data_IF_745590852395
#
_entry.id   IF_745590852395
#
_cell.length_a   1.000
_cell.length_b   1.000
_cell.length_c   1.000
_cell.angle_alpha   90.00
_cell.angle_beta   90.00
_cell.angle_gamma   90.00
#
_symmetry.space_group_name_H-M   'P 1'
#
loop_
_entity.id
_entity.type
_entity.pdbx_description
1 polymer ?
#
# COMPACT_ATOMS: atom_id res chain seq x y z
N UNK A 1 -4.66 14.80 10.48
CA UNK A 1 -5.23 14.27 10.89
C UNK A 1 -5.37 13.60 11.97
N UNK A 2 -6.38 13.27 13.13
CA UNK A 2 -6.22 12.78 14.20
C UNK A 2 -7.44 12.45 14.19
N UNK A 3 -7.77 10.80 14.04
CA UNK A 3 -9.13 10.27 14.53
C UNK A 3 -9.42 9.26 15.45
N UNK A 4 -10.62 8.88 15.85
CA UNK A 4 -10.72 8.12 17.40
C UNK A 4 -12.13 7.33 16.71
N UNK A 5 -12.09 6.21 16.43
CA UNK A 5 -13.10 5.12 16.58
C UNK A 5 -13.35 4.07 17.61
N UNK A 6 -14.76 4.38 18.39
CA UNK A 6 -15.15 3.27 19.40
C UNK A 6 -16.09 2.80 19.22
N UNK A 7 -15.98 0.83 19.23
CA UNK A 7 -17.21 0.52 19.02
C UNK A 7 -17.24 -0.76 19.97
N UNK A 8 -18.63 -0.38 20.00
CA UNK A 8 -19.45 -1.16 21.42
C UNK A 8 -19.25 -2.60 20.57
N UNK A 9 -19.76 -3.78 21.94
CA UNK A 9 -19.80 -5.01 21.34
C UNK A 9 -19.62 -5.62 19.74
N UNK A 10 -18.71 -5.05 19.45
CA UNK A 10 -18.44 -5.38 17.67
C UNK A 10 -18.50 -7.07 17.61
N UNK A 11 -18.39 -7.44 16.73
CA UNK A 11 -18.70 -8.74 16.06
C UNK A 11 -17.98 -9.23 14.96
N UNK A 12 -17.42 -10.08 15.26
CA UNK A 12 -16.24 -10.80 14.19
C UNK A 12 -15.98 -11.91 14.02
N UNK A 13 -15.45 -12.15 12.95
CA UNK A 13 -15.29 -13.75 12.43
C UNK A 13 -13.83 -14.12 12.91
N UNK A 14 -13.67 -15.27 13.83
CA UNK A 14 -12.45 -15.70 14.16
C UNK A 14 -11.83 -17.09 13.03
N UNK A 15 -11.01 -17.00 12.30
CA UNK A 15 -10.38 -17.92 11.94
C UNK A 15 -9.86 -19.44 12.80
N UNK A 16 -10.05 -19.66 13.70
CA UNK A 16 -9.96 -20.75 14.90
C UNK A 16 -11.29 -21.58 14.30
N UNK A 17 -12.83 -21.20 13.77
CA UNK A 17 -13.97 -21.76 13.73
C UNK A 17 -14.75 -21.33 12.53
N UNK A 18 -14.12 -20.27 12.06
CA UNK A 18 -14.90 -19.48 11.17
C UNK A 18 -16.27 -18.90 11.54
N UNK A 19 -16.66 -18.89 12.87
CA UNK A 19 -17.83 -18.38 13.19
C UNK A 19 -17.72 -16.83 13.94
N UNK A 20 -19.13 -16.17 13.41
CA UNK A 20 -19.37 -14.86 14.30
C UNK A 20 -19.19 -14.88 15.95
N UNK A 21 -18.29 -14.20 16.26
CA UNK A 21 -18.35 -13.92 17.62
C UNK A 21 -18.86 -12.46 17.96
N UNK A 22 -19.27 -12.13 18.86
CA UNK A 22 -19.61 -10.98 19.81
C UNK A 22 -18.68 -10.84 20.67
N UNK A 23 -17.64 -9.91 20.97
CA UNK A 23 -17.11 -9.25 21.65
C UNK A 23 -17.98 -8.46 22.80
N UNK A 24 -18.54 -8.36 24.12
CA UNK A 24 -18.72 -7.98 24.60
C UNK A 24 -17.76 -6.85 25.96
N UNK A 25 -17.90 -5.69 25.20
CA UNK A 25 -16.68 -4.63 25.57
C UNK A 25 -16.73 -3.78 24.52
N UNK A 26 -16.08 -2.75 24.74
CA UNK A 26 -15.82 -1.57 23.72
C UNK A 26 -13.91 -2.04 22.92
N UNK A 27 -14.06 -1.86 21.69
CA UNK A 27 -12.86 -1.65 20.93
C UNK A 27 -12.60 -0.06 20.30
N UNK A 28 -11.53 0.48 20.69
CA UNK A 28 -10.89 1.26 20.34
C UNK A 28 -9.98 1.81 19.16
N UNK A 29 -9.94 2.37 18.25
CA UNK A 29 -8.66 2.69 17.51
C UNK A 29 -8.44 4.29 17.28
N UNK A 30 -7.13 4.75 17.85
CA UNK A 30 -6.62 5.93 17.50
C UNK A 30 -5.57 5.87 16.46
N UNK A 31 -5.76 7.00 15.32
CA UNK A 31 -5.18 6.76 14.24
C UNK A 31 -4.39 8.05 14.00
N UNK A 32 -3.27 8.77 13.68
CA UNK A 32 -2.81 9.89 13.53
C UNK A 32 -2.19 9.39 11.94
N UNK A 33 -2.74 10.93 11.28
CA UNK A 33 -2.61 10.80 9.85
C UNK A 33 -1.16 12.06 9.17
N UNK A 34 -0.47 11.94 8.63
CA UNK A 34 0.71 13.10 8.65
C UNK A 34 1.12 12.95 7.47
N UNK A 35 0.72 14.42 6.50
CA UNK A 35 1.09 14.19 5.22
C UNK A 35 1.96 15.23 5.27
N UNK A 36 3.36 15.27 4.38
CA UNK A 36 4.56 15.95 4.32
C UNK A 36 4.86 16.30 2.67
N UNK A 37 4.77 16.91 1.82
CA UNK A 37 4.93 17.31 0.50
C UNK A 37 6.02 18.27 0.32
N UNK A 38 7.44 17.56 -0.12
CA UNK A 38 8.15 18.65 -0.47
C UNK A 38 7.89 18.95 -2.04
N UNK A 39 7.71 20.24 -2.56
CA UNK A 39 7.99 20.20 -3.83
C UNK A 39 9.14 21.05 -4.42
N UNK A 40 9.69 20.94 -5.62
CA UNK A 40 10.88 21.77 -6.18
C UNK A 40 10.51 21.80 -7.72
N UNK A 41 11.04 22.77 -8.27
CA UNK A 41 11.08 22.92 -9.53
C UNK A 41 11.31 21.58 -10.69
N UNK A 42 12.05 20.25 -9.93
CA UNK A 42 12.38 19.47 -10.63
C UNK A 42 12.07 18.28 -9.78
N UNK A 43 12.02 18.15 -8.45
CA UNK A 43 12.16 16.95 -7.69
C UNK A 43 11.00 17.18 -6.63
N UNK A 44 9.86 16.25 -6.66
CA UNK A 44 8.61 16.48 -5.53
C UNK A 44 9.06 14.85 -4.77
N UNK A 45 8.48 15.15 -3.58
CA UNK A 45 8.79 14.13 -2.50
C UNK A 45 7.37 14.11 -1.49
N UNK A 46 6.60 13.54 -1.97
CA UNK A 46 5.23 12.95 -1.22
C UNK A 46 5.55 12.00 -0.11
N UNK A 47 5.34 12.35 1.41
CA UNK A 47 5.13 11.68 2.18
C UNK A 47 4.07 11.56 3.02
N UNK A 48 3.40 10.50 3.32
CA UNK A 48 2.35 10.40 4.91
C UNK A 48 2.79 9.17 5.06
N UNK A 49 2.57 9.33 6.77
CA UNK A 49 2.58 8.65 7.71
C UNK A 49 1.78 8.73 8.32
N UNK A 50 1.05 6.63 8.42
CA UNK A 50 -0.22 6.84 9.36
C UNK A 50 0.12 6.09 10.79
N UNK A 51 -0.05 6.25 11.94
CA UNK A 51 0.18 5.70 13.34
C UNK A 51 -1.28 5.08 13.85
N UNK A 52 -1.11 3.78 13.82
CA UNK A 52 -2.82 3.25 14.50
C UNK A 52 -2.18 2.91 15.33
N UNK A 53 -3.09 2.42 16.61
CA UNK A 53 -3.66 1.84 17.74
C UNK A 53 -4.64 1.10 18.03
N UNK A 54 -4.76 -0.05 18.02
CA UNK A 54 -6.21 -0.98 18.50
C UNK A 54 -6.19 -0.99 20.09
N UNK A 55 -7.12 -1.14 20.61
CA UNK A 55 -7.27 -1.40 22.00
C UNK A 55 -7.27 -3.17 22.10
N UNK A 56 -7.73 -3.58 21.25
CA UNK A 56 -7.63 -5.33 20.86
C UNK A 56 -7.47 -5.62 20.02
N UNK A 57 -6.45 -5.58 19.43
CA UNK A 57 -5.14 -5.95 18.22
C UNK A 57 -5.46 -7.55 17.84
N UNK A 58 -6.49 -8.38 18.53
CA UNK A 58 -6.96 -10.08 18.39
C UNK A 58 -8.36 -9.80 17.73
N UNK A 59 -9.07 -8.78 18.00
CA UNK A 59 -10.15 -8.32 17.49
C UNK A 59 -10.47 -7.83 16.28
N UNK A 60 -9.85 -6.60 16.17
CA UNK A 60 -9.66 -5.51 15.25
C UNK A 60 -7.68 -5.21 15.08
N UNK A 61 -7.35 -5.91 14.06
CA UNK A 61 -5.84 -5.85 14.14
C UNK A 61 -5.30 -4.43 13.02
N UNK A 62 -4.87 -3.70 13.46
CA UNK A 62 -4.00 -2.59 12.74
C UNK A 62 -2.80 -2.90 12.85
N UNK A 63 -1.95 -2.27 11.68
CA UNK A 63 -0.35 -1.77 11.80
C UNK A 63 -0.20 -0.49 12.51
N UNK A 64 0.83 -1.03 13.62
CA UNK A 64 1.24 0.59 14.30
C UNK A 64 1.26 1.82 13.27
N UNK A 65 2.65 1.42 12.31
CA UNK A 65 2.70 2.24 11.51
C UNK A 65 2.75 2.31 10.17
N UNK A 66 1.82 2.74 9.18
CA UNK A 66 2.08 2.61 7.75
C UNK A 66 2.85 4.22 6.96
N UNK A 67 3.88 3.95 6.01
CA UNK A 67 4.91 4.87 5.65
C UNK A 67 4.18 4.63 3.97
N UNK A 68 4.19 5.73 3.52
CA UNK A 68 4.28 5.96 2.04
C UNK A 68 5.12 7.06 1.74
N UNK A 69 6.13 7.18 0.97
CA UNK A 69 6.84 8.04 0.22
C UNK A 69 6.89 7.72 -1.26
N UNK A 70 6.50 8.80 -2.12
CA UNK A 70 6.49 9.23 -3.42
C UNK A 70 7.62 9.89 -3.55
N UNK A 71 8.73 9.44 -4.48
CA UNK A 71 10.16 10.41 -5.06
C UNK A 71 9.70 10.35 -6.72
N UNK A 72 9.96 11.51 -6.93
CA UNK A 72 9.92 11.89 -8.53
C UNK A 72 10.12 12.58 -9.08
N UNK A 73 11.13 12.83 -10.05
CA UNK A 73 11.77 13.67 -11.29
C UNK A 73 10.74 14.24 -12.16
N UNK A 74 10.36 15.28 -12.19
CA UNK A 74 9.63 15.90 -13.38
C UNK A 74 10.43 16.94 -14.30
N UNK A 75 10.24 16.59 -15.43
CA UNK A 75 11.19 17.82 -16.20
C UNK A 75 10.75 17.67 -17.84
N UNK A 76 11.29 18.81 -18.71
CA UNK A 76 11.05 18.68 -19.70
C UNK A 76 12.47 18.57 -20.92
N UNK A 77 12.64 17.94 -21.08
CA UNK A 77 13.88 17.40 -22.09
C UNK A 77 13.05 17.64 -23.63
N UNK A 78 14.40 18.15 -24.38
CA UNK A 78 14.90 18.65 -25.51
C UNK A 78 13.56 19.60 -25.69
N UNK A 79 13.25 20.56 -25.08
CA UNK A 79 11.68 21.13 -24.99
C UNK A 79 10.34 20.56 -25.75
N UNK A 80 10.30 19.64 -25.30
CA UNK A 80 9.24 18.43 -26.73
C UNK A 80 9.11 17.22 -25.71
N UNK A 81 9.78 16.56 -24.75
CA UNK A 81 9.46 15.81 -23.80
C UNK A 81 9.25 15.79 -22.95
N UNK A 82 7.97 15.91 -21.89
CA UNK A 82 8.19 15.59 -20.90
C UNK A 82 8.21 14.55 -20.31
N UNK A 83 9.31 14.19 -18.85
CA UNK A 83 9.68 13.51 -18.39
C UNK A 83 9.07 13.06 -16.95
N UNK A 84 9.37 12.22 -16.78
CA UNK A 84 8.43 11.82 -15.05
C UNK A 84 9.20 10.82 -14.45
N UNK A 85 10.18 10.29 -13.98
CA UNK A 85 10.51 9.50 -13.16
C UNK A 85 10.43 9.27 -11.91
N UNK A 86 10.19 7.69 -11.57
CA UNK A 86 10.15 7.83 -10.16
C UNK A 86 10.24 6.69 -8.98
N UNK A 87 9.96 6.90 -7.69
CA UNK A 87 10.15 5.35 -6.62
C UNK A 87 9.13 5.60 -5.86
N UNK A 88 7.79 4.78 -6.18
CA UNK A 88 7.09 4.41 -5.02
C UNK A 88 7.51 3.67 -3.73
N UNK A 89 7.56 4.10 -2.34
CA UNK A 89 7.83 3.09 -1.51
C UNK A 89 6.78 2.85 -0.44
N UNK A 90 6.52 1.86 -0.02
CA UNK A 90 5.04 1.51 1.16
C UNK A 90 5.67 0.51 1.98
N UNK A 91 5.48 0.94 3.41
CA UNK A 91 5.96 0.00 4.49
C UNK A 91 4.54 -0.26 5.53
N UNK A 92 4.59 -1.29 5.98
CA UNK A 92 3.92 -0.84 7.23
C UNK A 92 4.64 -1.89 7.95
N UNK A 93 4.60 -1.82 9.54
CA UNK A 93 4.84 -2.50 10.90
C UNK A 93 4.13 -3.84 10.69
N UNK A 94 4.71 -4.76 11.11
CA UNK A 94 4.09 -6.13 11.44
C UNK A 94 2.60 -6.27 12.13
N UNK A 95 1.97 -6.74 11.51
CA UNK A 95 0.46 -7.19 12.67
C UNK A 95 0.23 -8.39 12.08
N UNK A 96 -0.97 -8.79 13.22
CA UNK A 96 -2.03 -9.72 12.79
C UNK A 96 -2.81 -9.62 11.37
N UNK A 97 -2.76 -9.47 10.77
CA UNK A 97 -3.71 -9.01 9.37
C UNK A 97 -4.63 -10.39 9.55
N UNK A 98 -5.91 -10.12 9.32
CA UNK A 98 -7.10 -11.08 8.65
C UNK A 98 -7.10 -11.57 8.06
N UNK A 99 -7.16 -13.02 7.93
CA UNK A 99 -7.72 -14.12 6.18
C UNK A 99 -8.66 -13.70 6.29
N UNK A 100 -8.91 -14.40 4.55
CA UNK A 100 -10.10 -14.38 3.47
C UNK A 100 -10.30 -15.77 3.45
N UNK A 101 -11.96 -15.84 4.53
CA UNK A 101 -12.13 -16.95 3.48
C UNK A 101 -13.00 -17.49 2.72
N UNK A 102 -12.56 -17.82 1.30
CA UNK A 102 -12.79 -18.03 -0.04
C UNK A 102 -14.50 -18.56 -0.07
N UNK A 103 -15.35 -19.03 0.97
CA UNK A 103 -16.29 -19.90 1.02
C UNK A 103 -17.09 -19.09 1.27
N UNK A 104 -17.02 -17.58 1.93
CA UNK A 104 -17.91 -17.05 2.39
C UNK A 104 -17.59 -15.31 2.27
N UNK A 105 -16.37 -15.19 1.42
CA UNK A 105 -15.69 -13.78 1.36
C UNK A 105 -15.71 -13.17 2.26
N UNK A 106 -15.60 -13.55 3.35
CA UNK A 106 -15.28 -12.76 5.02
C UNK A 106 -13.89 -12.77 5.10
N UNK A 107 -13.98 -11.59 6.12
CA UNK A 107 -12.37 -11.66 7.06
C UNK A 107 -12.75 -12.01 7.88
N UNK A 108 -11.34 -12.73 8.47
CA UNK A 108 -11.65 -13.63 9.86
C UNK A 108 -10.50 -13.38 10.06
N UNK A 109 -10.36 -13.10 11.97
CA UNK A 109 -9.33 -12.56 12.70
C UNK A 109 -8.07 -13.44 13.34
N UNK A 110 -7.22 -13.72 12.92
CA UNK A 110 -6.05 -14.63 13.15
C UNK A 110 -5.03 -14.39 13.96
N UNK A 111 -4.20 -15.47 14.75
CA UNK A 111 -3.61 -15.06 15.98
C UNK A 111 -2.35 -16.00 15.45
N UNK A 112 -1.92 -16.56 14.23
CA UNK A 112 -1.12 -17.15 13.88
C UNK A 112 0.19 -16.99 13.36
N UNK A 113 -0.16 -16.16 11.75
CA UNK A 113 0.41 -15.81 10.94
C UNK A 113 0.79 -14.10 11.07
N UNK A 114 2.15 -13.80 11.03
CA UNK A 114 2.43 -12.01 10.99
C UNK A 114 2.73 -11.74 9.62
N UNK A 115 2.42 -10.54 9.61
CA UNK A 115 2.45 -9.84 7.72
C UNK A 115 3.49 -8.42 7.97
N UNK A 116 4.00 -7.87 7.08
CA UNK A 116 4.50 -6.89 7.38
C UNK A 116 5.83 -6.33 7.25
N UNK A 117 6.81 -5.50 7.78
CA UNK A 117 7.45 -5.28 8.28
C UNK A 117 9.15 -5.31 6.65
N UNK A 118 8.32 -5.38 5.73
CA UNK A 118 8.23 -5.28 4.07
C UNK A 118 8.31 -4.15 3.38
N UNK A 119 9.55 -3.61 2.75
CA UNK A 119 9.32 -2.74 2.25
C UNK A 119 8.85 -2.54 0.48
N UNK A 120 7.56 -2.42 0.30
CA UNK A 120 7.02 -2.61 -1.28
C UNK A 120 7.97 -1.18 -1.89
N UNK A 121 8.70 -1.86 -2.70
CA UNK A 121 9.12 -0.44 -3.73
C UNK A 121 8.69 -1.08 -4.95
N UNK A 122 8.37 0.45 -5.96
CA UNK A 122 8.31 0.27 -7.18
C UNK A 122 9.05 1.66 -7.95
N UNK A 123 9.35 1.03 -9.14
CA UNK A 123 9.71 2.10 -9.99
C UNK A 123 9.13 2.32 -11.46
N UNK A 124 9.01 3.92 -11.96
CA UNK A 124 8.50 4.29 -13.07
C UNK A 124 8.78 5.36 -13.55
N UNK A 125 8.50 5.67 -14.96
CA UNK A 125 8.76 6.34 -15.78
C UNK A 125 7.97 6.68 -16.78
N UNK A 126 7.22 8.12 -16.88
CA UNK A 126 5.86 8.55 -17.76
C UNK A 126 6.94 9.20 -18.57
N UNK A 127 6.84 9.36 -19.96
CA UNK A 127 7.24 10.13 -20.84
C UNK A 127 5.99 10.65 -21.63
N UNK A 128 5.98 12.03 -21.84
CA UNK A 128 5.13 12.31 -23.01
C UNK A 128 5.41 13.43 -24.02
N UNK A 129 5.28 13.14 -25.21
CA UNK A 129 6.24 13.51 -26.59
C UNK A 129 5.13 14.51 -26.91
N UNK A 130 5.33 15.97 -26.33
CA UNK A 130 4.32 17.20 -26.83
C UNK A 130 4.04 16.78 -28.73
N UNK A 131 5.02 16.61 -29.36
CA UNK A 131 5.00 17.35 -30.89
C UNK A 131 3.94 16.20 -31.54
N UNK A 132 3.99 14.99 -30.81
CA UNK A 132 3.24 13.93 -31.52
C UNK A 132 2.00 13.49 -30.40
N UNK A 133 1.77 13.91 -29.54
CA UNK A 133 0.81 13.87 -28.49
C UNK A 133 0.84 12.25 -27.95
N UNK A 134 2.38 12.45 -27.99
CA UNK A 134 2.13 10.23 -27.44
C UNK A 134 2.58 10.39 -26.32
N UNK A 135 2.00 9.30 -25.44
CA UNK A 135 2.61 9.08 -23.82
C UNK A 135 2.60 7.88 -23.78
N UNK A 136 3.89 7.59 -23.40
CA UNK A 136 4.83 6.25 -23.10
C UNK A 136 5.17 6.21 -21.61
N UNK A 137 4.13 4.77 -21.16
CA UNK A 137 5.27 4.34 -19.52
C UNK A 137 5.15 3.77 -19.15
N UNK A 138 6.53 3.12 -18.45
CA UNK A 138 7.06 1.94 -18.24
C UNK A 138 6.54 1.99 -16.47
N UNK A 139 6.38 1.03 -15.69
CA UNK A 139 5.91 0.48 -14.34
C UNK A 139 6.53 -0.49 -14.36
N UNK A 140 7.64 -0.94 -13.12
CA UNK A 140 8.34 -1.55 -12.40
C UNK A 140 8.08 -2.26 -11.29
N UNK A 141 6.90 -2.90 -10.49
CA UNK A 141 6.16 -3.26 -9.57
C UNK A 141 6.81 -4.20 -8.52
N UNK A 142 7.22 -3.99 -7.54
CA UNK A 142 7.81 -5.12 -6.23
C UNK A 142 8.96 -5.21 -6.95
N UNK A 143 10.04 -3.97 -7.05
CA UNK A 143 11.40 -4.55 -7.17
C UNK A 143 12.00 -4.65 -5.70
N UNK A 144 11.62 -4.51 -4.74
CA UNK A 144 12.09 -4.78 -3.37
C UNK A 144 11.92 -6.70 -3.42
N UNK A 145 11.16 -7.56 -4.48
CA UNK A 145 11.48 -8.71 -4.14
C UNK A 145 12.83 -9.54 -4.55
N UNK A 146 13.53 -8.83 -5.27
CA UNK A 146 15.08 -8.91 -5.70
C UNK A 146 16.04 -9.28 -4.52
N UNK A 147 15.87 -8.50 -3.60
CA UNK A 147 16.91 -7.74 -2.29
C UNK A 147 15.84 -8.44 -1.22
N UNK A 148 14.77 -9.06 -1.01
CA UNK A 148 14.30 -9.34 0.06
C UNK A 148 13.32 -10.94 -0.42
N UNK A 149 14.20 -11.46 -0.96
CA UNK A 149 13.41 -12.68 -1.17
C UNK A 149 12.85 -14.04 -0.32
N UNK A 150 13.25 -13.97 0.87
CA UNK A 150 13.06 -14.66 1.79
C UNK A 150 12.27 -14.21 2.57
N UNK A 151 11.59 -12.98 2.30
CA UNK A 151 10.63 -12.65 3.74
C UNK A 151 9.24 -12.98 3.42
N UNK A 152 8.61 -13.91 4.38
CA UNK A 152 6.85 -13.61 4.21
C UNK A 152 6.12 -12.45 4.52
N UNK A 153 6.92 -11.11 4.74
CA UNK A 153 6.28 -10.07 4.87
C UNK A 153 5.72 -9.45 3.74
N UNK A 154 6.02 -9.91 2.48
CA UNK A 154 5.80 -9.27 1.01
C UNK A 154 4.54 -9.50 1.24
N UNK A 155 3.77 -10.58 1.82
CA UNK A 155 2.46 -10.73 1.87
C UNK A 155 1.51 -9.47 2.25
N UNK A 156 0.55 -9.39 1.35
CA UNK A 156 -0.37 -8.43 1.62
C UNK A 156 -2.08 -8.95 2.40
N UNK A 157 -1.89 -10.54 2.42
CA UNK A 157 -3.16 -11.16 3.55
C UNK A 157 -2.23 -12.68 3.67
N UNK A 158 -2.48 -12.96 4.55
CA UNK A 158 -2.05 -14.84 5.33
C UNK A 158 -3.26 -15.53 4.13
N UNK A 159 -2.16 -16.53 3.24
CA UNK A 159 -2.08 -17.63 2.48
C UNK A 159 -2.36 -17.38 1.35
N UNK A 160 -2.47 -16.07 0.98
CA UNK A 160 -2.86 -14.90 -0.69
C UNK A 160 -1.29 -14.88 -0.80
N UNK A 161 -0.73 -15.34 -1.87
CA UNK A 161 0.77 -14.92 -2.57
C UNK A 161 0.13 -13.61 -3.84
N UNK A 162 0.94 -12.86 -3.78
CA UNK A 162 0.92 -11.78 -4.50
C UNK A 162 2.30 -12.04 -5.60
N UNK A 163 1.70 -11.16 -6.65
CA UNK A 163 2.82 -11.56 -7.23
C UNK A 163 3.89 -11.26 -7.04
N UNK A 164 5.37 -11.63 -7.20
CA UNK A 164 6.68 -11.45 -6.92
C UNK A 164 6.89 -9.97 -7.70
N UNK A 165 7.29 -9.66 -8.67
CA UNK A 165 7.62 -8.53 -9.47
C UNK A 165 6.99 -8.52 -11.22
N UNK A 166 6.51 -7.25 -11.40
CA UNK A 166 5.50 -7.07 -12.25
C UNK A 166 6.13 -6.08 -13.59
N UNK A 167 6.75 -5.88 -14.68
CA UNK A 167 6.74 -5.44 -15.44
C UNK A 167 5.59 -5.16 -16.19
N UNK A 168 4.85 -3.54 -16.50
CA UNK A 168 4.46 -3.19 -16.97
C UNK A 168 4.24 -2.15 -18.25
N UNK A 169 4.37 -1.95 -19.21
CA UNK A 169 5.17 -0.88 -20.35
C UNK A 169 3.35 -0.60 -21.20
N UNK A 170 3.80 0.67 -22.19
CA UNK A 170 2.42 1.03 -22.62
C UNK A 170 2.53 2.82 -23.13
N UNK A 171 2.01 2.59 -24.16
CA UNK A 171 1.32 3.94 -25.13
C UNK A 171 0.46 4.04 -25.08
N UNK A 172 -0.18 5.40 -25.47
CA UNK A 172 -1.30 6.29 -25.63
C UNK A 172 -0.78 7.25 -26.56
N UNK A 173 -1.75 7.09 -27.83
CA UNK A 173 -2.04 8.15 -28.83
C UNK A 173 -2.97 9.04 -28.98
N UNK A 174 -2.86 10.06 -28.85
CA UNK A 174 -4.18 10.73 -29.24
C UNK A 174 -3.90 11.43 -30.23
N UNK A 175 -4.84 10.68 -31.81
CA UNK A 175 -4.87 11.23 -33.05
C UNK A 175 -6.06 12.03 -33.09
N UNK A 176 -5.74 13.76 -33.87
CA UNK A 176 -6.96 14.19 -34.35
C UNK A 176 -6.85 14.50 -35.41
N UNK A 177 -8.28 13.90 -35.96
CA UNK A 177 -8.38 14.96 -37.25
C UNK A 177 -9.13 16.47 -37.71
#
# INVERSE_FOLDING_TARGET
DVSFENQTNPIFVSASDWCPHQYMGSVQIFTGDVTADITTPWVNLENRAVIQYSTRDSIMPVPLLILQHRLYYHGTWFKALDAQIGVDLRYFTRYKAPVLCPETGMFATQQTTNIGNYPWMSVYANFYVRSIRLRFFAHYQHVSYWFNTKSTGYLTMPGYPTNRDVFRAGLAWHFYN
#
